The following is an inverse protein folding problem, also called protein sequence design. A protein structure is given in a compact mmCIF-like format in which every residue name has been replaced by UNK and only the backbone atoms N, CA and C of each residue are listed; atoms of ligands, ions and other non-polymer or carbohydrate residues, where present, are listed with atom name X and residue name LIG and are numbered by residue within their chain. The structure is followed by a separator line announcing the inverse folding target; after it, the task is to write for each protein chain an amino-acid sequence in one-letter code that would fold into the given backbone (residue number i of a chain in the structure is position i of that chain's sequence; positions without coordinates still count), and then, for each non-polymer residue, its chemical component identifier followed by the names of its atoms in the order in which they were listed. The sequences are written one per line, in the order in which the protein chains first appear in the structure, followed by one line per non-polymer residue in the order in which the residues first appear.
data_IF_611300557269
#
_entry.id   IF_611300557269
#
_cell.length_a   1.000
_cell.length_b   1.000
_cell.length_c   1.000
_cell.angle_alpha   90.00
_cell.angle_beta   90.00
_cell.angle_gamma   90.00
#
_symmetry.space_group_name_H-M   'P 1'
#
loop_
_entity.id
_entity.type
_entity.pdbx_description
1 polymer ?
#
# COMPACT_ATOMS: atom_id res chain seq x y z
N UNK A 1 -4.24 -0.25 -9.85
CA UNK A 1 -2.97 0.90 -9.44
C UNK A 1 -1.41 0.16 -9.68
N UNK A 2 -1.49 -1.52 -10.77
CA UNK A 2 -0.51 -1.62 -10.93
C UNK A 2 0.71 -1.12 -11.55
N UNK A 3 2.14 -0.99 -11.22
CA UNK A 3 2.89 -0.82 -11.40
C UNK A 3 3.09 0.93 -11.47
N UNK A 4 2.40 1.38 -11.20
CA UNK A 4 2.03 3.11 -10.77
C UNK A 4 3.50 3.59 -10.25
N UNK A 5 3.56 4.20 -10.28
CA UNK A 5 4.72 5.49 -9.13
C UNK A 5 3.98 6.54 -8.34
N UNK A 6 3.55 6.01 -7.46
CA UNK A 6 2.84 6.82 -6.18
C UNK A 6 4.17 7.71 -5.26
N UNK A 7 5.19 7.65 -5.73
CA UNK A 7 6.16 8.29 -5.02
C UNK A 7 5.54 9.59 -4.66
N UNK A 8 5.73 9.94 -3.14
CA UNK A 8 4.93 11.21 -2.22
C UNK A 8 3.89 11.17 -2.50
N UNK A 9 2.74 10.50 -2.93
CA UNK A 9 1.15 10.29 -3.15
C UNK A 9 0.72 10.59 -1.59
N UNK A 10 -0.58 11.22 -1.48
CA UNK A 10 -1.38 11.11 -0.36
C UNK A 10 -2.20 10.18 -0.72
N UNK A 11 -2.75 9.19 0.29
CA UNK A 11 -3.55 8.29 -0.21
C UNK A 11 -4.21 8.22 1.21
N UNK A 12 -4.02 9.15 2.01
CA UNK A 12 -5.09 9.64 3.25
C UNK A 12 -6.55 9.33 3.11
N UNK A 13 -6.79 8.92 4.21
CA UNK A 13 -8.59 8.26 3.92
C UNK A 13 -8.81 7.31 2.78
N UNK A 14 -7.93 7.21 1.73
CA UNK A 14 -8.44 6.45 0.91
C UNK A 14 -8.93 5.34 0.85
N UNK A 15 -10.03 4.79 0.32
CA UNK A 15 -10.81 3.22 0.05
C UNK A 15 -9.90 2.75 -0.85
N UNK A 16 -8.81 1.66 -0.52
CA UNK A 16 -8.21 0.62 -1.55
C UNK A 16 -8.68 -0.59 -1.33
N UNK A 17 -9.99 -0.86 -0.87
CA UNK A 17 -10.27 -2.13 -1.06
C UNK A 17 -10.22 -2.87 -1.93
N UNK A 18 -9.47 -3.60 -2.08
CA UNK A 18 -9.59 -5.07 -2.85
C UNK A 18 -8.59 -4.30 -3.88
N UNK A 19 -7.76 -3.38 -4.32
CA UNK A 19 -7.05 -2.60 -5.13
C UNK A 19 -5.88 -3.46 -5.50
N UNK A 20 -5.45 -3.76 -6.74
CA UNK A 20 -4.52 -3.92 -7.11
C UNK A 20 -3.09 -2.92 -7.13
N UNK A 21 -2.41 -3.19 -6.12
CA UNK A 21 -1.27 -2.38 -6.48
C UNK A 21 0.07 -3.08 -6.37
N UNK A 22 -0.08 -4.40 -7.13
CA UNK A 22 1.15 -5.38 -7.46
C UNK A 22 2.31 -3.87 -8.24
N UNK A 23 3.72 -4.54 -7.90
CA UNK A 23 4.86 -3.31 -8.29
C UNK A 23 4.81 -2.19 -8.41
N UNK A 24 3.86 -1.34 -7.68
CA UNK A 24 3.65 -0.01 -7.40
C UNK A 24 4.95 0.26 -6.45
N UNK A 25 5.61 1.57 -6.94
CA UNK A 25 6.45 2.14 -6.16
C UNK A 25 6.00 3.20 -5.68
N UNK A 26 6.19 3.39 -3.85
CA UNK A 26 5.23 3.62 -2.68
C UNK A 26 6.22 4.53 -2.21
N UNK A 27 7.45 5.17 -2.45
CA UNK A 27 8.12 5.56 -1.97
C UNK A 27 7.58 6.98 -1.24
N UNK A 28 7.51 7.61 0.36
CA UNK A 28 6.96 8.43 0.89
C UNK A 28 5.67 8.50 0.55
N UNK A 29 5.02 7.55 0.36
CA UNK A 29 3.51 7.32 0.46
C UNK A 29 3.04 7.93 1.70
N UNK A 30 2.00 8.58 1.82
CA UNK A 30 1.13 8.61 2.74
C UNK A 30 -0.01 7.90 2.73
N UNK A 31 -0.22 6.60 3.93
CA UNK A 31 -1.13 6.05 3.85
C UNK A 31 -1.89 5.96 5.16
N UNK A 32 -2.00 7.45 6.03
CA UNK A 32 -2.77 7.19 7.10
C UNK A 32 -4.16 7.03 6.93
N UNK A 33 -4.73 6.25 8.07
CA UNK A 33 -6.31 5.98 7.79
C UNK A 33 -6.52 5.21 6.12
N UNK A 34 -5.98 4.98 5.50
CA UNK A 34 -6.20 4.41 3.85
C UNK A 34 -6.95 2.97 4.09
N UNK A 35 -8.07 2.80 4.06
CA UNK A 35 -8.64 1.18 3.91
C UNK A 35 -7.79 0.40 3.12
N UNK A 36 -7.25 -1.04 3.13
CA UNK A 36 -6.47 -1.72 2.70
C UNK A 36 -7.23 -2.64 2.82
N UNK A 37 -8.17 -3.51 3.05
CA UNK A 37 -8.70 -4.56 3.22
C UNK A 37 -9.02 -5.26 1.52
N UNK A 38 -7.87 -6.26 1.89
CA UNK A 38 -7.84 -7.27 1.07
C UNK A 38 -6.71 -7.03 -0.63
N UNK A 39 -6.35 -5.34 -0.49
CA UNK A 39 -5.36 -4.64 -1.20
C UNK A 39 -4.55 -5.43 -1.41
N UNK A 40 -3.63 -5.67 -3.01
CA UNK A 40 -2.80 -6.59 -3.33
C UNK A 40 -1.83 -5.62 -3.27
N UNK A 41 -0.28 -5.44 -2.62
CA UNK A 41 0.68 -5.25 -2.24
C UNK A 41 1.86 -6.10 -3.00
N UNK A 42 1.43 -7.09 -4.05
CA UNK A 42 2.66 -7.64 -4.29
C UNK A 42 3.75 -7.27 -4.66
N UNK A 43 5.11 -7.46 -4.13
CA UNK A 43 6.44 -6.21 -5.17
C UNK A 43 6.54 -5.22 -5.40
N UNK A 44 5.44 -4.66 -4.50
CA UNK A 44 5.51 -3.13 -3.95
C UNK A 44 7.15 -2.57 -3.74
N UNK A 45 7.00 -1.29 -3.79
CA UNK A 45 8.67 -1.16 -3.30
C UNK A 45 8.75 0.61 -2.80
N UNK A 46 9.55 0.87 -1.17
CA UNK A 46 9.67 1.67 -0.88
C UNK A 46 8.37 2.32 0.31
N UNK A 47 7.89 0.76 0.87
CA UNK A 47 7.18 1.08 1.93
C UNK A 47 8.30 0.99 3.39
N UNK A 48 8.04 1.73 4.56
CA UNK A 48 8.83 1.49 5.64
C UNK A 48 7.86 0.22 6.47
N UNK A 49 8.98 -0.50 7.11
CA UNK A 49 8.07 -1.21 8.15
C UNK A 49 7.21 -1.07 8.87
N UNK A 50 6.63 0.28 9.11
CA UNK A 50 5.71 0.28 9.94
C UNK A 50 4.58 0.55 8.93
N UNK A 51 4.84 0.65 7.67
CA UNK A 51 3.64 0.88 6.78
C UNK A 51 3.27 -0.80 6.39
N UNK A 52 4.04 -1.46 6.29
CA UNK A 52 4.10 -3.26 6.35
C UNK A 52 3.64 -3.52 7.30
N UNK A 53 3.84 -3.11 8.56
CA UNK A 53 3.00 -3.76 9.83
C UNK A 53 1.42 -2.93 9.27
N UNK A 54 1.07 -2.25 9.27
CA UNK A 54 -0.40 -1.25 9.14
C UNK A 54 -0.98 -1.91 8.17
N UNK A 55 -0.23 -2.25 6.64
CA UNK A 55 -1.30 -3.11 6.16
C UNK A 55 -1.54 -4.52 6.06
N UNK A 56 -0.52 -5.13 7.13
CA UNK A 56 -0.61 -6.56 7.47
C UNK A 56 -2.02 -6.70 8.81
N UNK A 57 -2.06 -5.64 9.67
CA UNK A 57 -2.96 -5.42 10.51
C UNK A 57 -4.02 -5.48 9.65
N UNK A 58 -4.25 -4.23 8.56
CA UNK A 58 -5.79 -4.25 8.60
C UNK A 58 -5.94 -4.50 7.51
N UNK A 59 -5.17 -6.05 7.08
CA UNK A 59 -6.20 -6.97 6.14
C UNK A 59 -5.25 -6.71 4.93
N UNK A 60 -4.62 -6.05 4.28
CA UNK A 60 -4.22 -6.07 2.76
C UNK A 60 -3.29 -7.50 2.59
N UNK A 61 -3.05 -7.78 1.38
CA UNK A 61 -2.56 -9.53 1.37
C UNK A 61 -1.43 -8.79 0.10
N UNK A 62 -0.18 -10.03 0.22
CA UNK A 62 0.72 -9.98 -0.22
C UNK A 62 1.70 -8.72 0.13
N UNK A 63 1.77 -8.03 1.40
CA UNK A 63 2.82 -7.42 1.67
C UNK A 63 4.22 -7.60 1.69
N UNK A 64 5.13 -6.87 1.27
CA UNK A 64 6.68 -7.75 1.12
C UNK A 64 7.05 -7.78 2.85
N UNK A 65 8.10 -8.60 2.69
CA UNK A 65 8.98 -8.69 3.86
C UNK A 65 9.78 -7.32 4.67
#
# INVERSE_FOLDING_TARGET
LSNANLTGASLTAANLTAANLTSAQMYSVDLSNATVTGANFQGVQGLTSEQEQYLKEHGAINVPQ
#
